data_IF_583132984050
#
_entry.id   IF_583132984050
#
_cell.length_a   1.000
_cell.length_b   1.000
_cell.length_c   1.000
_cell.angle_alpha   90.00
_cell.angle_beta   90.00
_cell.angle_gamma   90.00
#
_symmetry.space_group_name_H-M   'P 1'
#
loop_
_entity.id
_entity.type
_entity.pdbx_description
1 polymer ?
#
# COMPACT_ATOMS: atom_id res chain seq x y z
N UNK A 1 5.19 -6.58 10.47
CA UNK A 1 5.56 -4.78 10.02
C UNK A 1 4.89 -4.01 10.94
N UNK A 2 5.35 -3.56 11.87
CA UNK A 2 5.05 -2.31 12.69
C UNK A 2 5.63 -1.18 13.08
N UNK A 3 5.36 0.04 12.22
CA UNK A 3 5.29 1.80 12.36
C UNK A 3 5.01 1.93 13.82
N UNK A 4 5.39 2.58 14.33
CA UNK A 4 5.37 3.00 15.64
C UNK A 4 4.74 3.95 15.78
N UNK A 5 5.33 4.92 14.95
CA UNK A 5 4.59 6.39 14.18
C UNK A 5 3.76 6.57 12.97
N UNK A 6 2.64 5.49 12.44
CA UNK A 6 1.90 5.50 11.85
C UNK A 6 1.16 7.31 10.90
N UNK A 7 1.63 8.27 12.05
CA UNK A 7 1.09 9.40 12.04
C UNK A 7 2.24 10.12 10.94
N UNK A 8 1.56 10.66 9.76
CA UNK A 8 2.15 11.55 8.90
C UNK A 8 2.35 13.04 9.48
N UNK A 9 2.77 13.12 10.67
CA UNK A 9 3.47 14.50 10.82
C UNK A 9 4.26 14.57 10.30
N UNK A 10 4.36 16.06 9.22
CA UNK A 10 5.74 16.31 8.44
C UNK A 10 7.02 16.90 9.87
N UNK A 11 8.14 16.33 9.92
CA UNK A 11 9.33 16.46 10.71
C UNK A 11 9.37 15.60 11.87
N UNK A 12 8.25 14.65 11.96
CA UNK A 12 8.79 13.26 13.16
C UNK A 12 9.68 12.28 13.22
N UNK A 13 10.02 12.16 11.95
CA UNK A 13 11.25 11.03 12.50
C UNK A 13 12.13 11.51 13.57
N UNK A 14 12.46 10.26 14.25
CA UNK A 14 13.10 10.60 15.58
C UNK A 14 14.67 10.91 14.70
N UNK A 15 15.33 11.31 15.51
CA UNK A 15 17.57 11.90 14.99
C UNK A 15 17.78 10.70 14.92
N UNK A 16 17.27 9.78 15.47
CA UNK A 16 18.32 8.38 16.27
C UNK A 16 17.37 6.83 15.01
N UNK A 17 16.59 7.66 14.26
CA UNK A 17 15.65 6.39 13.29
C UNK A 17 16.83 5.81 12.39
N UNK A 18 16.77 4.65 12.47
CA UNK A 18 18.12 3.54 11.93
C UNK A 18 17.08 3.22 10.69
N UNK A 19 16.31 3.30 10.20
CA UNK A 19 15.60 2.49 9.29
C UNK A 19 14.50 1.36 9.28
N UNK A 20 13.87 0.90 8.70
CA UNK A 20 12.53 0.04 8.53
C UNK A 20 12.85 -1.47 8.23
N UNK A 21 11.70 -2.16 8.16
CA UNK A 21 12.23 -3.58 8.25
C UNK A 21 10.98 -4.26 7.97
N UNK A 22 11.15 -5.49 7.37
CA UNK A 22 10.11 -6.39 7.13
C UNK A 22 10.34 -7.41 8.23
N UNK A 23 9.29 -7.71 8.88
CA UNK A 23 9.32 -9.09 9.84
C UNK A 23 8.35 -9.97 9.63
N UNK A 24 8.54 -11.44 9.84
CA UNK A 24 8.12 -12.49 10.04
C UNK A 24 7.93 -13.17 11.31
N UNK A 25 6.40 -12.75 11.82
CA UNK A 25 6.01 -13.75 13.03
C UNK A 25 5.66 -15.09 13.16
N UNK A 26 6.26 -15.91 13.99
CA UNK A 26 5.41 -17.43 13.91
C UNK A 26 4.25 -17.20 14.70
N UNK A 27 2.89 -17.47 14.36
CA UNK A 27 1.93 -17.38 15.69
C UNK A 27 1.43 -17.97 16.56
N UNK A 28 2.02 -19.17 16.37
CA UNK A 28 2.14 -20.51 17.62
C UNK A 28 3.64 -19.81 18.60
N UNK A 29 4.46 -19.55 18.19
CA UNK A 29 5.43 -19.57 19.37
C UNK A 29 5.43 -17.69 19.79
N UNK A 30 5.42 -16.64 18.82
CA UNK A 30 5.40 -15.23 19.26
C UNK A 30 6.76 -15.03 18.43
N UNK A 31 7.90 -15.85 18.06
CA UNK A 31 9.39 -15.22 17.27
C UNK A 31 9.09 -14.57 16.26
N UNK A 32 9.77 -13.89 16.17
CA UNK A 32 9.97 -12.90 15.34
C UNK A 32 11.16 -13.01 14.61
N UNK A 33 11.29 -13.22 13.11
CA UNK A 33 12.54 -12.99 12.36
C UNK A 33 12.35 -11.92 11.35
N UNK A 34 13.73 -11.26 11.38
CA UNK A 34 13.93 -9.51 10.03
C UNK A 34 14.27 -10.34 8.84
N UNK A 35 12.94 -10.25 7.97
CA UNK A 35 13.26 -10.40 6.25
C UNK A 35 13.83 -9.94 5.94
N UNK A 36 13.70 -8.80 5.92
CA UNK A 36 14.50 -7.78 4.88
C UNK A 36 14.50 -6.20 5.54
N UNK A 37 15.81 -5.84 5.85
CA UNK A 37 16.18 -4.41 6.52
C UNK A 37 16.50 -3.40 5.01
N UNK A 38 17.05 -3.60 4.18
CA UNK A 38 17.50 -2.87 2.67
C UNK A 38 17.60 -3.52 1.49
N UNK A 39 18.07 -3.04 0.19
CA UNK A 39 17.90 -3.38 -1.29
C UNK A 39 19.34 -2.75 -1.35
N UNK A 40 20.48 -3.69 -1.69
CA UNK A 40 21.38 -3.30 -2.29
C UNK A 40 22.16 -2.23 -1.36
N UNK A 41 21.99 -2.61 -0.52
CA UNK A 41 22.96 -1.22 0.78
C UNK A 41 22.66 -0.18 1.01
N UNK A 42 20.86 -0.03 -0.02
CA UNK A 42 20.11 0.79 0.60
C UNK A 42 18.99 0.57 1.73
N UNK A 43 19.26 1.20 3.13
CA UNK A 43 18.35 0.56 3.91
C UNK A 43 16.92 1.36 3.73
N UNK A 44 15.70 0.41 3.98
CA UNK A 44 14.11 0.51 4.14
C UNK A 44 14.14 1.88 4.86
N UNK A 45 13.07 2.37 4.42
CA UNK A 45 13.19 4.03 5.47
C UNK A 45 11.92 3.27 6.01
N UNK A 46 10.59 3.47 5.54
CA UNK A 46 9.53 3.29 6.10
C UNK A 46 8.73 2.02 5.44
N UNK A 47 8.69 0.75 5.24
CA UNK A 47 8.17 -0.01 4.92
C UNK A 47 7.20 -0.18 5.37
N UNK A 48 5.54 0.07 4.21
CA UNK A 48 4.23 0.67 4.93
C UNK A 48 3.45 -0.69 4.53
N UNK A 49 2.94 -0.99 3.56
CA UNK A 49 1.76 -2.27 3.18
C UNK A 49 2.43 -2.80 2.36
N UNK A 50 1.39 -4.13 2.37
CA UNK A 50 2.08 -5.70 1.81
C UNK A 50 0.99 -6.13 1.16
N UNK A 51 1.71 -6.94 0.55
CA UNK A 51 0.91 -7.89 -0.53
C UNK A 51 1.34 -8.94 -0.94
N UNK A 52 0.74 -10.86 -1.04
CA UNK A 52 1.17 -12.07 -1.32
C UNK A 52 0.11 -12.07 -2.78
N UNK A 53 0.88 -12.43 -3.99
CA UNK A 53 0.40 -13.18 -4.95
C UNK A 53 0.32 -14.40 -4.55
N UNK A 54 -0.81 -15.38 -5.57
CA UNK A 54 -1.29 -16.80 -5.35
C UNK A 54 -0.05 -17.70 -5.54
N UNK A 55 1.32 -17.07 -5.72
CA UNK A 55 2.19 -18.09 -5.51
C UNK A 55 3.10 -17.75 -4.26
N UNK A 56 2.88 -16.84 -3.33
CA UNK A 56 3.26 -16.58 -2.08
C UNK A 56 4.53 -15.81 -2.53
N UNK A 57 4.25 -14.64 -3.30
CA UNK A 57 5.40 -13.84 -3.08
C UNK A 57 5.23 -12.86 -2.78
N UNK A 58 5.73 -11.88 -2.49
CA UNK A 58 5.57 -10.91 -1.56
C UNK A 58 5.92 -9.24 -2.18
N UNK A 59 4.93 -8.80 -2.23
CA UNK A 59 5.23 -7.51 -3.02
C UNK A 59 4.96 -6.55 -1.56
N UNK A 60 5.61 -5.25 -2.00
CA UNK A 60 5.70 -4.02 -0.59
C UNK A 60 6.09 -2.93 -0.90
N UNK A 61 5.66 -2.11 -0.05
CA UNK A 61 5.94 -0.50 -0.66
C UNK A 61 7.36 0.07 0.65
N UNK A 62 7.95 1.15 0.37
CA UNK A 62 8.52 1.99 1.51
C UNK A 62 8.29 3.60 1.15
N UNK A 63 7.23 3.73 2.26
CA UNK A 63 6.71 5.34 2.33
C UNK A 63 8.09 6.25 1.94
N UNK A 64 9.24 5.95 2.37
CA UNK A 64 10.16 6.93 2.70
C UNK A 64 9.87 7.33 4.14
N UNK A 65 10.44 8.48 4.61
CA UNK A 65 10.43 9.23 6.02
C UNK A 65 10.85 10.71 5.47
N UNK A 66 9.71 11.33 6.62
CA UNK A 66 9.97 13.30 6.58
C UNK A 66 10.78 13.63 7.82
N UNK A 67 11.27 14.59 7.10
CA UNK A 67 12.44 15.14 8.44
C UNK A 67 11.51 17.33 7.83
N UNK A 68 12.40 17.60 9.27
CA UNK A 68 11.75 19.12 9.08
C UNK A 68 12.48 19.73 7.41
N UNK A 69 13.64 19.31 6.98
CA UNK A 69 13.95 20.23 5.53
C UNK A 69 14.19 19.37 4.33
N UNK A 70 13.85 18.38 4.75
CA UNK A 70 13.97 17.03 3.54
C UNK A 70 12.82 16.18 3.48
N UNK A 71 12.47 14.88 2.76
CA UNK A 71 12.37 13.48 2.54
C UNK A 71 13.01 12.72 1.49
N UNK A 72 13.06 11.85 2.20
CA UNK A 72 13.42 10.37 1.70
C UNK A 72 12.44 10.11 0.91
N UNK A 73 12.47 9.66 -0.87
CA UNK A 73 11.76 8.85 -1.42
C UNK A 73 11.64 7.68 -1.17
N UNK A 74 10.61 7.03 -1.70
CA UNK A 74 10.23 5.43 -1.41
C UNK A 74 10.61 5.05 -2.65
N UNK A 75 10.10 3.81 -2.65
CA UNK A 75 9.92 2.73 -3.75
C UNK A 75 8.95 1.03 -3.43
N UNK A 76 8.64 0.44 -4.37
CA UNK A 76 8.12 -0.66 -4.40
C UNK A 76 8.98 -1.58 -4.74
N UNK A 77 8.91 -3.12 -4.01
CA UNK A 77 9.81 -4.13 -3.79
C UNK A 77 9.04 -5.24 -4.24
N UNK A 78 10.05 -6.34 -4.12
CA UNK A 78 9.25 -7.89 -4.59
C UNK A 78 10.52 -9.02 -4.05
N UNK A 79 9.63 -9.69 -3.27
CA UNK A 79 10.27 -10.93 -2.81
C UNK A 79 10.03 -12.30 -3.19
N UNK A 80 10.53 -13.19 -4.22
CA UNK A 80 10.06 -14.42 -4.06
C UNK A 80 10.22 -15.40 -3.06
N UNK A 81 8.67 -16.30 -3.54
CA UNK A 81 7.92 -16.86 -2.08
C UNK A 81 9.81 -18.29 -1.84
N UNK A 82 9.88 -18.02 -0.25
CA UNK A 82 11.21 -18.91 -0.08
C UNK A 82 12.66 -18.15 -0.65
N UNK A 83 12.50 -16.67 -0.88
CA UNK A 83 13.80 -16.06 -0.97
C UNK A 83 13.87 -15.51 0.10
N UNK A 84 15.16 -14.89 0.61
CA UNK A 84 15.78 -13.76 1.31
C UNK A 84 15.85 -12.29 0.12
N UNK A 85 15.63 -12.47 -0.94
CA UNK A 85 16.59 -11.16 -1.49
C UNK A 85 15.42 -10.43 -2.00
N UNK A 86 15.36 -9.11 -1.77
CA UNK A 86 14.64 -8.14 -2.06
C UNK A 86 14.80 -7.50 -3.58
N UNK A 87 13.60 -7.54 -4.28
CA UNK A 87 14.24 -7.13 -5.92
C UNK A 87 13.40 -4.96 -5.68
N UNK A 88 13.84 -4.66 -6.85
CA UNK A 88 13.32 -3.07 -6.89
C UNK A 88 12.25 -3.57 -8.01
N UNK A 89 11.03 -2.92 -7.76
CA UNK A 89 10.05 -2.99 -9.18
C UNK A 89 10.21 -1.39 -9.38
N UNK A 90 10.39 -0.38 -8.29
CA UNK A 90 10.69 0.90 -8.70
C UNK A 90 10.99 1.93 -7.93
N UNK A 91 11.46 2.63 -7.68
CA UNK A 91 12.11 3.85 -6.98
C UNK A 91 11.88 5.28 -7.00
N UNK A 92 12.24 5.80 -5.95
CA UNK A 92 11.54 7.31 -6.13
C UNK A 92 10.46 8.16 -6.09
N UNK A 93 9.45 7.56 -5.66
CA UNK A 93 8.26 7.71 -5.82
C UNK A 93 8.00 8.58 -4.16
N UNK A 94 7.29 9.68 -4.28
CA UNK A 94 7.14 10.62 -3.07
C UNK A 94 6.69 9.86 -1.94
N UNK A 95 5.81 8.97 -1.65
CA UNK A 95 5.34 8.24 -0.57
C UNK A 95 4.48 7.40 -1.02
N UNK A 96 5.10 5.89 -1.53
CA UNK A 96 4.56 4.65 -1.71
C UNK A 96 3.41 4.36 -0.58
N UNK A 97 2.48 4.15 -0.43
CA UNK A 97 1.40 3.39 0.61
C UNK A 97 1.09 2.35 0.20
N UNK A 98 -0.66 2.63 0.77
CA UNK A 98 -0.99 1.05 0.04
C UNK A 98 -1.07 0.32 -1.41
N UNK A 99 -0.68 -0.88 -1.34
CA UNK A 99 -0.42 -1.52 -2.20
C UNK A 99 -1.60 -3.09 -2.54
N UNK A 100 -1.58 -3.18 -4.08
CA UNK A 100 -2.46 -4.39 -4.13
C UNK A 100 -2.12 -4.86 -5.52
N UNK A 101 -2.60 -5.99 -5.76
CA UNK A 101 -2.91 -7.01 -7.05
C UNK A 101 -4.02 -6.55 -7.93
N UNK A 102 -3.78 -7.00 -9.01
CA UNK A 102 -5.20 -7.09 -9.80
C UNK A 102 -5.77 -8.39 -9.87
N UNK A 103 -7.08 -8.75 -10.08
CA UNK A 103 -7.82 -10.17 -9.72
C UNK A 103 -6.77 -11.25 -11.06
N UNK A 104 -6.05 -11.19 -11.67
CA UNK A 104 -5.10 -11.51 -12.91
C UNK A 104 -3.84 -11.16 -12.44
N UNK A 105 -3.30 -10.69 -11.47
CA UNK A 105 -2.08 -10.49 -10.64
C UNK A 105 -1.07 -10.22 -11.98
N UNK A 106 -1.72 -9.70 -12.79
CA UNK A 106 -0.85 -9.22 -14.02
C UNK A 106 -0.60 -7.42 -13.55
N UNK A 107 -1.31 -6.77 -12.74
CA UNK A 107 -1.18 -5.46 -12.36
C UNK A 107 -0.51 -5.35 -11.15
N UNK A 108 0.28 -4.76 -10.71
CA UNK A 108 0.65 -3.92 -9.18
C UNK A 108 -0.17 -2.58 -9.35
N UNK A 109 -0.67 -2.34 -8.14
CA UNK A 109 -1.11 -1.10 -7.96
C UNK A 109 -0.62 -0.53 -6.49
N UNK A 110 -0.36 1.03 -6.56
CA UNK A 110 0.09 1.42 -5.25
C UNK A 110 -0.50 2.98 -5.01
N UNK A 111 -0.65 3.75 -3.77
CA UNK A 111 -1.09 4.71 -3.72
C UNK A 111 0.02 5.25 -2.96
N UNK A 112 0.13 6.75 -3.68
CA UNK A 112 1.30 7.37 -3.35
C UNK A 112 0.36 8.78 -2.37
N UNK A 113 0.98 8.49 -1.16
CA UNK A 113 0.65 9.13 -0.39
C UNK A 113 0.09 10.97 -0.54
N UNK A 114 1.47 11.34 -0.58
CA UNK A 114 1.64 12.80 -0.54
C UNK A 114 1.45 13.80 -2.37
N UNK A 115 1.31 12.59 -3.45
CA UNK A 115 0.85 13.02 -4.59
C UNK A 115 -0.50 12.89 -4.74
N UNK A 116 -1.47 12.15 -3.99
CA UNK A 116 -2.52 12.16 -3.59
C UNK A 116 -2.71 11.34 -5.20
N UNK A 117 -1.92 10.26 -5.72
CA UNK A 117 -2.05 9.40 -7.13
C UNK A 117 -2.29 8.10 -6.72
N UNK A 118 -2.74 7.48 -7.86
CA UNK A 118 -2.80 5.91 -7.78
C UNK A 118 -2.05 5.42 -9.23
N UNK A 119 -1.13 4.57 -8.76
CA UNK A 119 0.25 3.91 -10.20
C UNK A 119 -0.32 2.56 -9.77
N UNK A 120 -0.14 2.35 -11.42
CA UNK A 120 -0.04 0.76 -12.03
C UNK A 120 1.41 0.64 -12.28
N UNK A 121 2.09 -0.85 -12.15
CA UNK A 121 3.41 -1.55 -12.95
C UNK A 121 2.40 -2.30 -13.65
N UNK A 122 2.59 -2.27 -15.05
CA UNK A 122 2.20 -3.57 -15.59
C UNK A 122 2.93 -4.45 -14.93
N UNK A 123 2.72 -5.99 -15.24
CA UNK A 123 4.18 -6.94 -14.97
C UNK A 123 4.46 -7.80 -16.54
N UNK A 124 5.70 -8.22 -16.57
CA UNK A 124 5.98 -9.48 -18.05
C UNK A 124 5.80 -10.47 -17.00
N UNK A 125 6.14 -10.71 -16.02
CA UNK A 125 6.61 -12.05 -14.53
C UNK A 125 6.15 -11.17 -13.57
N UNK A 126 5.89 -12.39 -12.28
CA UNK A 126 6.08 -11.51 -11.28
C UNK A 126 7.36 -11.08 -10.74
N UNK A 127 7.63 -9.69 -9.95
CA UNK A 127 8.87 -9.27 -9.92
C UNK A 127 9.11 -8.54 -11.07
N UNK A 128 8.73 -8.21 -12.10
CA UNK A 128 9.45 -7.72 -13.50
C UNK A 128 8.40 -7.03 -13.83
N UNK A 129 8.35 -5.25 -13.49
CA UNK A 129 7.68 -4.45 -14.22
C UNK A 129 7.68 -4.23 -15.96
N UNK A 130 6.71 -4.05 -16.47
CA UNK A 130 7.24 -4.03 -18.01
C UNK A 130 7.26 -2.21 -18.39
N UNK A 131 8.24 -1.70 -19.59
CA UNK A 131 8.43 -0.39 -19.22
C UNK A 131 6.87 0.62 -19.86
N UNK A 132 6.15 0.86 -19.03
CA UNK A 132 5.52 1.73 -18.90
C UNK A 132 5.63 3.28 -20.22
N UNK A 133 7.09 3.84 -20.04
CA UNK A 133 7.23 4.80 -20.70
C UNK A 133 9.12 5.01 -20.71
N UNK A 134 9.61 5.67 -21.97
CA UNK A 134 11.13 5.35 -21.96
C UNK A 134 11.64 6.27 -20.71
N UNK A 135 10.78 6.73 -19.67
CA UNK A 135 11.44 7.01 -18.54
C UNK A 135 11.09 6.28 -17.10
N UNK A 136 9.39 5.39 -17.24
CA UNK A 136 9.36 4.84 -16.27
C UNK A 136 8.81 3.88 -16.31
N UNK A 137 8.34 2.57 -15.63
CA UNK A 137 8.27 1.51 -15.38
C UNK A 137 6.47 1.48 -14.92
N UNK A 138 6.29 2.53 -14.20
CA UNK A 138 5.02 3.18 -13.61
C UNK A 138 4.24 4.13 -14.47
N UNK A 139 2.56 3.71 -14.63
CA UNK A 139 1.68 4.46 -15.00
C UNK A 139 0.94 4.95 -13.92
N UNK A 140 0.66 6.53 -13.96
CA UNK A 140 -0.41 7.00 -13.20
C UNK A 140 -2.13 6.50 -13.94
N UNK A 141 -2.78 5.94 -12.88
CA UNK A 141 -4.18 5.34 -13.48
C UNK A 141 -5.27 6.48 -12.98
N UNK A 142 -4.87 7.33 -11.75
CA UNK A 142 -5.70 8.55 -11.71
C UNK A 142 -5.15 9.48 -10.74
N UNK A 143 -5.15 10.72 -10.42
CA UNK A 143 -4.71 11.66 -10.06
C UNK A 143 -5.71 12.70 -9.16
N UNK A 144 -5.75 13.28 -7.90
CA UNK A 144 -6.77 13.95 -7.41
C UNK A 144 -6.15 15.64 -7.66
N UNK A 145 -7.05 16.76 -8.08
CA UNK A 145 -6.76 18.32 -8.01
C UNK A 145 -6.89 18.76 -6.72
N UNK A 146 -7.39 17.99 -5.78
CA UNK A 146 -7.51 18.86 -4.42
C UNK A 146 -6.33 18.27 -3.57
N UNK A 147 -6.38 18.91 -2.18
CA UNK A 147 -5.99 18.43 -1.47
C UNK A 147 -6.35 16.95 -0.56
N UNK A 148 -5.63 15.85 -0.78
CA UNK A 148 -6.10 14.52 -0.12
C UNK A 148 -4.83 13.88 0.10
N UNK A 149 -4.87 13.01 1.20
CA UNK A 149 -3.60 12.01 0.85
C UNK A 149 -4.09 10.62 0.95
N UNK A 150 -3.39 10.07 -0.11
CA UNK A 150 -3.94 8.44 -0.28
C UNK A 150 -3.18 7.44 0.78
N UNK A 151 -3.77 6.62 1.38
CA UNK A 151 -3.31 5.43 2.49
C UNK A 151 -3.40 3.80 1.80
N UNK A 152 -3.20 3.48 2.86
CA UNK A 152 -3.71 1.75 2.46
C UNK A 152 -5.29 1.59 1.56
N UNK A 153 -4.57 0.63 0.67
CA UNK A 153 -5.97 0.50 -0.22
C UNK A 153 -6.26 -1.24 -0.02
N UNK A 154 -7.50 -1.90 -0.54
CA UNK A 154 -7.82 -3.01 -1.29
C UNK A 154 -8.25 -3.14 -2.72
N UNK A 155 -7.90 -3.93 -3.00
CA UNK A 155 -8.67 -4.16 -3.79
C UNK A 155 -9.92 -4.56 -4.36
N UNK A 156 -10.97 -4.07 -5.69
CA UNK A 156 -12.14 -5.42 -5.46
C UNK A 156 -12.13 -6.51 -6.40
N UNK A 157 -13.13 -7.20 -6.59
CA UNK A 157 -13.10 -8.21 -6.98
C UNK A 157 -13.43 -7.89 -8.75
N UNK A 158 -13.82 -6.61 -8.92
CA UNK A 158 -13.80 -6.48 -9.92
C UNK A 158 -12.74 -5.84 -10.54
N UNK A 159 -11.39 -5.47 -10.15
CA UNK A 159 -10.35 -4.55 -9.91
C UNK A 159 -10.16 -3.56 -9.65
N UNK A 160 -11.39 -2.54 -8.87
CA UNK A 160 -11.08 -1.50 -8.40
C UNK A 160 -10.35 -1.14 -7.25
N UNK A 161 -9.51 -0.51 -7.32
CA UNK A 161 -8.52 0.09 -6.18
C UNK A 161 -9.56 0.54 -5.32
N UNK A 162 -9.60 0.24 -4.09
CA UNK A 162 -10.12 0.65 -2.61
C UNK A 162 -9.49 1.60 -1.83
N UNK A 163 -9.06 3.21 -2.10
CA UNK A 163 -8.26 4.13 -1.67
C UNK A 163 -8.40 4.64 -0.37
N UNK A 164 -8.13 4.15 0.73
CA UNK A 164 -8.63 5.14 1.83
C UNK A 164 -7.67 6.72 2.11
N UNK A 165 -8.40 7.83 2.32
CA UNK A 165 -8.14 9.40 1.48
C UNK A 165 -9.00 9.68 3.11
N UNK A 166 -7.93 10.17 3.17
CA UNK A 166 -6.99 11.33 4.44
C UNK A 166 -7.07 12.65 4.11
N UNK A 167 -8.12 13.54 5.00
CA UNK A 167 -8.35 15.17 5.13
C UNK A 167 -9.43 14.97 4.40
N UNK A 168 -10.30 14.45 3.15
CA UNK A 168 -11.46 14.08 2.83
C UNK A 168 -12.65 13.09 3.56
N UNK A 169 -12.10 12.01 4.21
CA UNK A 169 -12.47 11.30 4.96
C UNK A 169 -13.40 10.27 4.20
N UNK A 170 -12.96 8.82 4.17
CA UNK A 170 -13.53 7.96 3.55
C UNK A 170 -13.12 7.13 2.27
N UNK A 171 -13.22 6.95 1.40
CA UNK A 171 -12.38 5.60 0.81
C UNK A 171 -12.74 6.50 -0.77
N UNK A 172 -11.79 6.84 -1.59
CA UNK A 172 -11.78 6.91 -2.96
C UNK A 172 -11.63 5.35 -3.62
N UNK A 173 -12.30 5.14 -4.64
CA UNK A 173 -12.74 3.99 -5.38
C UNK A 173 -12.23 4.28 -6.90
N UNK A 174 -11.49 3.93 -7.59
CA UNK A 174 -11.12 3.99 -8.56
C UNK A 174 -10.81 3.19 -9.13
N UNK A 175 -11.14 2.95 -10.94
CA UNK A 175 -11.00 2.33 -12.02
C UNK A 175 -10.16 2.04 -12.60
N UNK A 176 -9.79 0.63 -13.04
CA UNK A 176 -8.60 0.60 -13.98
C UNK A 176 -8.12 2.04 -15.14
N UNK A 177 -9.70 2.21 -15.66
CA UNK A 177 -9.40 3.16 -16.70
C UNK A 177 -9.28 4.80 -16.17
N UNK A 178 -8.87 4.76 -14.56
CA UNK A 178 -8.72 5.98 -13.94
C UNK A 178 -10.29 6.83 -13.52
N UNK A 179 -11.88 6.47 -13.87
CA UNK A 179 -12.70 7.06 -13.55
C UNK A 179 -12.78 6.68 -11.85
N UNK A 180 -13.31 7.92 -11.27
CA UNK A 180 -13.25 7.73 -9.86
C UNK A 180 -14.57 8.21 -8.93
N UNK A 181 -14.77 7.60 -7.71
CA UNK A 181 -15.76 8.23 -6.93
C UNK A 181 -15.44 7.82 -5.42
N UNK A 182 -15.96 8.35 -4.35
CA UNK A 182 -15.69 8.75 -3.10
C UNK A 182 -16.79 8.59 -2.36
N UNK A 183 -16.74 7.52 -1.34
CA UNK A 183 -17.68 7.68 -0.23
C UNK A 183 -16.88 7.89 0.94
N UNK A 184 -17.90 8.73 1.52
CA UNK A 184 -17.35 9.64 2.46
C UNK A 184 -17.52 8.64 3.95
N UNK A 185 -17.18 9.05 4.99
CA UNK A 185 -16.91 8.29 6.57
C UNK A 185 -16.94 9.55 7.56
N UNK A 186 -17.24 9.48 8.83
CA UNK A 186 -17.70 10.44 9.30
C UNK A 186 -16.00 10.94 10.10
N UNK A 187 -15.18 10.95 9.86
CA UNK A 187 -13.50 11.21 10.15
C UNK A 187 -12.69 11.45 8.88
N UNK A 188 -11.48 12.13 9.05
CA UNK A 188 -11.16 12.95 8.45
C UNK A 188 -9.94 11.75 8.09
N UNK A 189 -9.68 11.27 8.87
CA UNK A 189 -8.19 10.33 9.13
C UNK A 189 -9.04 8.25 8.46
N UNK A 190 -9.22 8.28 7.73
CA UNK A 190 -9.53 6.96 7.04
C UNK A 190 -8.32 6.50 6.77
N UNK A 191 -7.83 5.70 7.19
CA UNK A 191 -6.55 5.42 7.01
C UNK A 191 -6.34 3.84 6.07
N UNK A 192 -7.26 3.11 6.14
CA UNK A 192 -7.07 1.55 5.79
C UNK A 192 -8.44 0.78 5.89
N UNK A 193 -8.91 0.16 4.49
CA UNK A 193 -9.96 -1.22 4.15
C UNK A 193 -9.41 -2.17 4.22
N UNK A 194 -10.12 -2.79 4.43
CA UNK A 194 -10.09 -4.45 3.91
C UNK A 194 -11.58 -5.04 3.74
N UNK A 195 -11.57 -6.49 2.65
CA UNK A 195 -12.39 -6.93 2.72
C UNK A 195 -12.73 -8.26 3.58
N UNK A 196 -13.96 -8.66 3.68
CA UNK A 196 -14.22 -10.30 3.86
C UNK A 196 -15.69 -10.42 4.03
N UNK A 197 -16.20 -11.64 5.13
CA UNK A 197 -17.25 -12.04 5.10
C UNK A 197 -16.93 -13.13 4.13
N UNK A 198 -18.17 -14.14 3.93
CA UNK A 198 -18.42 -14.98 3.23
C UNK A 198 -18.38 -14.89 1.69
N UNK A 199 -19.10 -13.49 1.34
CA UNK A 199 -19.20 -13.16 -0.04
C UNK A 199 -18.33 -11.64 -0.49
N UNK A 200 -17.01 -12.01 0.39
CA UNK A 200 -16.34 -10.50 0.73
C UNK A 200 -16.81 -9.45 0.54
N UNK A 201 -18.09 -9.14 0.74
CA UNK A 201 -19.14 -7.45 0.69
C UNK A 201 -18.57 -7.06 2.06
N UNK A 202 -18.16 -7.72 3.22
CA UNK A 202 -18.18 -6.67 4.54
C UNK A 202 -16.50 -6.12 4.34
N UNK A 203 -17.05 -5.10 4.39
CA UNK A 203 -15.67 -3.56 4.59
C UNK A 203 -15.27 -2.94 5.95
N UNK A 204 -14.28 -3.24 6.28
CA UNK A 204 -14.29 -3.51 7.52
C UNK A 204 -12.96 -1.91 7.34
N UNK A 205 -12.88 -0.51 7.84
CA UNK A 205 -12.28 0.14 7.69
C UNK A 205 -11.79 1.10 9.20
N UNK A 206 -10.34 1.58 8.98
CA UNK A 206 -10.39 2.02 10.83
C UNK A 206 -10.49 3.99 10.36
N UNK A 207 -10.82 4.41 11.28
CA UNK A 207 -11.12 5.38 11.62
C UNK A 207 -10.06 6.08 12.44
N UNK A 208 -8.91 6.74 11.92
CA UNK A 208 -7.40 7.23 12.69
C UNK A 208 -8.19 8.00 13.90
N UNK A 209 -8.92 9.40 13.56
CA UNK A 209 -9.04 10.11 13.96
C UNK A 209 -9.99 9.93 15.42
N UNK A 210 -10.93 9.28 14.97
CA UNK A 210 -11.61 8.33 16.42
C UNK A 210 -11.30 7.35 17.17
N UNK A 211 -10.86 6.87 16.69
CA UNK A 211 -9.95 5.90 16.92
C UNK A 211 -10.75 4.12 16.98
N UNK A 212 -11.66 4.28 15.79
CA UNK A 212 -12.34 3.40 15.23
C UNK A 212 -12.06 2.25 14.37
N UNK A 213 -12.74 0.90 14.46
CA UNK A 213 -12.41 0.18 13.27
C UNK A 213 -14.31 -0.22 13.08
N UNK A 214 -15.00 0.37 11.72
CA UNK A 214 -15.91 0.35 11.59
C UNK A 214 -16.26 -0.96 10.44
N UNK A 215 -17.35 -1.56 10.49
CA UNK A 215 -17.99 -2.48 9.61
C UNK A 215 -19.00 -2.20 8.84
N UNK A 216 -19.20 -2.25 7.71
CA UNK A 216 -20.11 -1.70 6.62
C UNK A 216 -20.44 -2.62 5.37
N UNK A 217 -21.28 -2.61 4.92
CA UNK A 217 -21.49 -3.48 3.67
C UNK A 217 -20.94 -2.64 2.32
N UNK A 218 -20.31 -3.09 1.52
CA UNK A 218 -19.44 -2.68 0.00
C UNK A 218 -20.60 -2.97 -0.73
N UNK A 219 -20.50 -1.96 -2.09
CA UNK A 219 -21.46 -2.34 -2.72
C UNK A 219 -20.96 -3.33 -3.66
N UNK A 220 -19.69 -4.37 -4.00
CA UNK A 220 -19.09 -5.05 -4.41
C UNK A 220 -18.23 -5.66 -3.70
N UNK A 221 -18.11 -7.11 -4.44
CA UNK A 221 -17.26 -7.68 -3.14
C UNK A 221 -15.51 -7.26 -3.42
N UNK A 222 -14.67 -7.75 -2.26
CA UNK A 222 -13.41 -7.44 -2.14
C UNK A 222 -12.77 -8.75 -3.30
N UNK A 223 -11.39 -8.48 -3.69
CA UNK A 223 -10.88 -9.25 -4.38
C UNK A 223 -10.44 -10.27 -2.88
N UNK A 224 -10.41 -11.94 -2.95
CA UNK A 224 -10.22 -12.80 -2.27
C UNK A 224 -8.66 -12.89 -2.33
N UNK A 225 -7.89 -12.36 -1.37
CA UNK A 225 -6.60 -13.36 -1.40
C UNK A 225 -6.09 -14.40 -0.88
N UNK A 226 -4.90 -14.80 -0.84
CA UNK A 226 -4.37 -15.96 -0.67
C UNK A 226 -4.26 -16.35 0.89
N UNK A 227 -4.47 -15.56 1.82
CA UNK A 227 -4.81 -15.74 3.18
C UNK A 227 -5.89 -14.69 3.56
N UNK A 228 -6.81 -14.87 2.73
CA UNK A 228 -8.44 -14.03 3.37
C UNK A 228 -9.23 -15.80 3.32
N UNK A 229 -8.88 -16.65 4.57
CA UNK A 229 -10.04 -17.62 4.87
C UNK A 229 -11.26 -17.22 5.42
#
# INVERSE_FOLDING_TARGET
YHERDGLLIPGHCPPDYSGGRIERIDLETGEVEVVATEFEGRPLKGPNDLVFDKAGNLYFTDLGKSYPTHRDTGGVYFMAAGSDKVQELDYNHISPNGIGLSPDEATVYFADTMSARVWAFDLEKPGVAKQATPFSTGRVVAGMPDLRYFDSLAISAAGNVCVATILQGGITTVQPDGQHSHTAFPDPFVTNIAFGGEDMKDAYITLSGTGQLIKCRWPEAGLKLIFNA
#
